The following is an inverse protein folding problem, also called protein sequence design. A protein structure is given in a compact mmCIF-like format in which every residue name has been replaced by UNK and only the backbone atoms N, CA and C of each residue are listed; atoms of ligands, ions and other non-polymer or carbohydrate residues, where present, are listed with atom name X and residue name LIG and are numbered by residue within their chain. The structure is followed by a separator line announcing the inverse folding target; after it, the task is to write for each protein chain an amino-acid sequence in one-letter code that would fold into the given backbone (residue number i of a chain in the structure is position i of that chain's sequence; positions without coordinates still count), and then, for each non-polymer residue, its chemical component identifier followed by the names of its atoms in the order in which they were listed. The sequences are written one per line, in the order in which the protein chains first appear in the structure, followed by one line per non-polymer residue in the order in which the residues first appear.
data_IF_282073123187
#
_entry.id   IF_282073123187
#
_cell.length_a   1.000
_cell.length_b   1.000
_cell.length_c   1.000
_cell.angle_alpha   90.00
_cell.angle_beta   90.00
_cell.angle_gamma   90.00
#
_symmetry.space_group_name_H-M   'P 1'
#
loop_
_entity.id
_entity.type
_entity.pdbx_description
1 polymer ?
#
# COMPACT_ATOMS: atom_id res chain seq x y z
N UNK A 1 -42.17 -3.37 24.36
CA UNK A 1 -41.53 -2.87 23.61
C UNK A 1 -40.42 -2.33 23.98
N UNK A 2 -40.19 -2.25 25.47
CA UNK A 2 -38.45 -1.97 26.07
C UNK A 2 -37.60 -3.44 25.55
N UNK A 3 -38.15 -4.86 26.24
CA UNK A 3 -37.46 -6.10 26.12
C UNK A 3 -37.35 -6.32 25.17
N UNK A 4 -38.01 -5.82 23.68
CA UNK A 4 -37.94 -6.22 22.32
C UNK A 4 -36.66 -5.78 21.70
N UNK A 5 -36.36 -4.51 22.10
CA UNK A 5 -35.03 -3.39 21.62
C UNK A 5 -33.70 -4.00 21.89
N UNK A 6 -33.82 -4.75 23.38
CA UNK A 6 -32.30 -5.08 23.70
C UNK A 6 -31.96 -6.58 23.00
N UNK A 7 -33.25 -7.03 23.00
CA UNK A 7 -33.25 -8.45 22.63
C UNK A 7 -32.75 -8.13 20.88
N UNK A 8 -32.86 -6.85 20.28
CA UNK A 8 -32.71 -7.25 19.06
C UNK A 8 -31.20 -6.67 19.07
N UNK A 9 -30.70 -5.76 19.87
CA UNK A 9 -29.17 -5.10 20.10
C UNK A 9 -28.12 -6.79 20.65
N UNK A 10 -29.03 -7.18 20.78
CA UNK A 10 -28.01 -8.49 21.72
C UNK A 10 -27.76 -9.34 20.07
N UNK A 11 -28.96 -9.62 19.39
CA UNK A 11 -28.89 -10.16 18.26
C UNK A 11 -28.17 -9.73 17.35
N UNK A 12 -28.17 -8.70 17.08
CA UNK A 12 -27.16 -7.87 15.99
C UNK A 12 -25.30 -8.14 16.81
N UNK A 13 -25.51 -8.11 18.34
CA UNK A 13 -23.98 -7.90 18.29
C UNK A 13 -23.41 -9.23 18.22
N UNK A 14 -24.50 -10.64 18.63
CA UNK A 14 -24.38 -11.84 17.97
C UNK A 14 -23.73 -11.94 16.86
N UNK A 15 -24.53 -10.98 15.69
CA UNK A 15 -24.41 -11.39 14.76
C UNK A 15 -23.11 -10.91 14.10
N UNK A 16 -22.57 -9.56 14.56
CA UNK A 16 -21.26 -9.05 14.59
C UNK A 16 -20.45 -10.09 15.31
N UNK A 17 -20.83 -10.53 16.27
CA UNK A 17 -19.12 -11.69 17.21
C UNK A 17 -19.25 -12.95 15.52
N UNK A 18 -20.35 -13.37 15.28
CA UNK A 18 -20.11 -14.34 14.31
C UNK A 18 -19.21 -14.17 12.74
N UNK A 19 -19.72 -13.21 12.42
CA UNK A 19 -18.92 -12.00 11.19
C UNK A 19 -17.66 -12.26 11.56
N UNK A 20 -17.06 -11.25 12.71
CA UNK A 20 -15.90 -11.07 12.58
C UNK A 20 -14.86 -12.29 13.84
N UNK A 21 -15.90 -13.29 14.24
CA UNK A 21 -15.01 -14.46 14.54
C UNK A 21 -14.21 -15.23 13.57
N UNK A 22 -14.53 -15.18 12.18
CA UNK A 22 -13.46 -15.29 11.29
C UNK A 22 -12.70 -14.92 11.58
N UNK A 23 -11.93 -13.82 11.89
CA UNK A 23 -10.96 -13.16 11.86
C UNK A 23 -9.74 -13.85 12.79
N UNK A 24 -10.15 -14.52 14.39
CA UNK A 24 -9.80 -15.06 14.94
C UNK A 24 -9.29 -16.53 14.77
N UNK A 25 -9.72 -16.90 13.55
CA UNK A 25 -9.86 -18.09 13.19
C UNK A 25 -8.94 -18.04 12.13
N UNK A 26 -8.86 -17.11 11.19
CA UNK A 26 -7.96 -17.04 10.30
C UNK A 26 -6.52 -16.32 10.69
N UNK A 27 -6.91 -15.54 12.09
CA UNK A 27 -5.44 -15.67 12.35
C UNK A 27 -4.91 -16.74 12.64
N UNK A 28 -5.59 -17.42 13.94
CA UNK A 28 -4.89 -18.89 14.41
C UNK A 28 -4.56 -19.41 13.17
N UNK A 29 -4.90 -19.90 12.26
CA UNK A 29 -4.68 -20.50 10.85
C UNK A 29 -3.40 -19.93 9.99
N UNK A 30 -3.47 -18.51 10.21
CA UNK A 30 -2.11 -18.11 9.47
C UNK A 30 -1.25 -18.09 10.56
N UNK A 31 -0.61 -18.33 11.59
CA UNK A 31 0.02 -18.35 12.47
C UNK A 31 0.51 -20.18 12.90
N UNK A 32 -0.07 -20.81 12.61
CA UNK A 32 0.09 -22.17 12.48
C UNK A 32 0.45 -23.68 11.56
N UNK A 33 -0.69 -22.43 10.61
CA UNK A 33 -0.44 -23.31 9.41
C UNK A 33 0.20 -22.20 7.76
N UNK A 34 1.44 -23.27 7.39
CA UNK A 34 1.77 -22.58 6.13
C UNK A 34 1.12 -22.69 5.17
N UNK A 35 0.42 -21.71 4.58
CA UNK A 35 -0.60 -22.10 2.77
C UNK A 35 0.15 -21.46 2.16
N UNK A 36 0.15 -21.65 1.55
CA UNK A 36 0.04 -21.17 -0.66
C UNK A 36 0.05 -19.97 -0.73
N UNK A 37 0.87 -18.90 -1.38
CA UNK A 37 -0.02 -17.25 -1.39
C UNK A 37 -1.03 -18.03 -2.51
N UNK A 38 -0.78 -18.78 -3.51
CA UNK A 38 -2.36 -19.26 -4.07
C UNK A 38 -3.50 -19.41 -4.15
N UNK A 39 -3.36 -20.07 -2.31
CA UNK A 39 -4.59 -20.97 -2.04
C UNK A 39 -5.09 -19.53 -0.93
N UNK A 40 -4.40 -18.52 -0.35
CA UNK A 40 -4.49 -17.08 0.21
C UNK A 40 -5.51 -15.93 -0.69
N UNK A 41 -5.09 -16.07 -2.00
CA UNK A 41 -5.26 -14.88 -3.05
C UNK A 41 -6.74 -15.91 -3.74
N UNK A 42 -6.92 -16.78 -3.82
CA UNK A 42 -8.35 -17.30 -4.33
C UNK A 42 -9.34 -16.84 -3.18
N UNK A 43 -8.92 -17.62 -1.60
CA UNK A 43 -9.60 -17.25 -0.47
C UNK A 43 -10.02 -16.01 -0.75
N UNK A 44 -9.02 -14.59 -0.51
CA UNK A 44 -9.18 -13.29 -0.86
C UNK A 44 -10.42 -12.65 -2.02
N UNK A 45 -10.06 -13.54 -3.12
CA UNK A 45 -11.01 -13.27 -4.42
C UNK A 45 -12.01 -13.94 -4.21
N UNK A 46 -13.05 -15.37 -3.51
CA UNK A 46 -13.88 -15.54 -3.12
C UNK A 46 -14.36 -14.96 -1.79
N UNK A 47 -14.04 -14.38 -0.92
CA UNK A 47 -14.58 -13.34 0.03
C UNK A 47 -14.76 -11.65 -0.73
N UNK A 48 -13.80 -11.71 -2.04
CA UNK A 48 -14.47 -10.19 -2.45
C UNK A 48 -16.03 -10.52 -3.44
N UNK A 49 -15.47 -11.62 -4.22
CA UNK A 49 -17.04 -12.16 -4.55
C UNK A 49 -18.15 -11.87 -3.94
N UNK A 50 -17.96 -13.24 -2.63
CA UNK A 50 -19.38 -12.72 -1.88
C UNK A 50 -19.62 -11.64 -1.18
N UNK A 51 -18.67 -10.27 -0.67
CA UNK A 51 -19.11 -9.29 -0.42
C UNK A 51 -19.70 -8.43 -1.25
N UNK A 52 -19.43 -8.43 -2.49
CA UNK A 52 -20.11 -7.87 -3.94
C UNK A 52 -21.60 -8.42 -4.05
N UNK A 53 -21.47 -9.40 -3.90
CA UNK A 53 -22.88 -10.08 -4.06
C UNK A 53 -23.72 -9.40 -2.85
N UNK A 54 -23.03 -9.70 -1.68
CA UNK A 54 -23.97 -9.16 -0.29
C UNK A 54 -24.39 -7.66 -0.31
N UNK A 55 -23.54 -7.24 -0.75
CA UNK A 55 -23.71 -5.52 -1.04
C UNK A 55 -24.87 -4.99 -1.39
N UNK A 56 -25.24 -5.82 -3.28
CA UNK A 56 -25.94 -5.99 -3.87
C UNK A 56 -26.81 -6.24 -3.55
N UNK A 57 -27.48 -7.40 -2.90
CA UNK A 57 -28.55 -7.75 -2.64
C UNK A 57 -29.29 -7.13 -1.28
N UNK A 58 -28.74 -6.88 -0.49
CA UNK A 58 -28.77 -7.02 1.26
C UNK A 58 -28.72 -4.98 1.31
N UNK A 59 -28.12 -4.16 -0.06
CA UNK A 59 -28.16 -2.87 0.54
C UNK A 59 -28.30 -1.84 -0.44
N UNK A 60 -28.30 -2.15 -1.87
CA UNK A 60 -28.83 -1.85 -3.45
C UNK A 60 -30.00 -2.10 -3.62
N UNK A 61 -30.14 -3.60 -3.46
CA UNK A 61 -31.51 -4.12 -4.22
C UNK A 61 -32.70 -3.33 -3.34
N UNK A 62 -32.74 -3.47 -2.07
CA UNK A 62 -34.12 -3.10 -1.74
C UNK A 62 -34.80 -1.92 -1.68
N UNK A 63 -33.65 -0.45 -1.90
CA UNK A 63 -34.14 0.74 -2.45
C UNK A 63 -34.20 0.35 -4.02
N UNK A 64 -33.98 -0.38 -4.58
CA UNK A 64 -34.08 -0.85 -6.24
C UNK A 64 -35.55 -1.03 -6.35
N UNK A 65 -35.52 -2.27 -5.26
CA UNK A 65 -36.96 -2.92 -5.94
C UNK A 65 -38.38 -1.86 -5.20
N UNK A 66 -37.99 -1.07 -4.41
CA UNK A 66 -38.95 0.00 -3.59
C UNK A 66 -39.53 1.09 -5.11
N UNK A 67 -38.27 1.27 -5.25
CA UNK A 67 -38.54 2.16 -6.22
C UNK A 67 -39.43 1.45 -7.95
N UNK A 68 -38.90 0.26 -7.67
CA UNK A 68 -39.36 -0.35 -9.10
C UNK A 68 -41.08 -0.50 -8.50
N UNK A 69 -41.26 -1.08 -8.03
CA UNK A 69 -42.62 -1.11 -7.17
C UNK A 69 -43.40 0.00 -6.74
N UNK A 70 -42.63 1.16 -6.78
CA UNK A 70 -43.38 2.56 -6.27
C UNK A 70 -44.92 2.98 -7.16
N UNK A 71 -45.74 3.13 -6.74
CA UNK A 71 -47.16 3.80 -6.66
C UNK A 71 -46.68 5.34 -7.57
N UNK A 72 -47.71 5.77 -8.28
CA UNK A 72 -47.43 7.17 -9.14
C UNK A 72 -47.13 8.45 -7.51
N UNK A 73 -48.22 8.26 -6.77
CA UNK A 73 -47.86 8.81 -5.71
C UNK A 73 -46.49 8.96 -5.00
N UNK A 74 -46.34 7.57 -4.74
CA UNK A 74 -44.85 7.61 -3.80
C UNK A 74 -43.75 7.57 -4.87
N UNK A 75 -43.72 7.43 -6.27
CA UNK A 75 -42.47 7.21 -7.00
C UNK A 75 -41.37 8.62 -6.72
N UNK A 76 -41.86 10.14 -6.73
CA UNK A 76 -40.93 11.01 -6.80
C UNK A 76 -40.41 10.46 -5.11
N UNK A 77 -40.92 10.07 -4.20
CA UNK A 77 -39.93 9.88 -2.90
C UNK A 77 -39.50 8.69 -3.27
N UNK A 78 -39.27 7.70 -3.94
CA UNK A 78 -38.41 6.43 -3.87
C UNK A 78 -37.73 6.93 -4.61
N UNK A 79 -37.97 8.04 -5.57
CA UNK A 79 -36.86 8.37 -6.60
C UNK A 79 -35.50 9.12 -6.03
N UNK A 80 -35.84 9.80 -4.93
CA UNK A 80 -35.32 10.85 -3.97
C UNK A 80 -34.56 9.35 -3.44
N UNK A 81 -35.11 8.51 -2.68
CA UNK A 81 -34.35 7.58 -1.90
C UNK A 81 -33.25 7.01 -2.11
N UNK A 82 -33.69 6.48 -4.19
CA UNK A 82 -32.57 5.97 -4.61
C UNK A 82 -31.56 7.08 -5.05
N UNK A 83 -31.51 8.44 -5.14
CA UNK A 83 -30.38 9.34 -5.70
C UNK A 83 -29.72 9.65 -4.33
N UNK A 84 -30.65 9.55 -3.25
CA UNK A 84 -29.53 9.42 -1.83
C UNK A 84 -28.74 8.33 -1.63
N UNK A 85 -28.89 6.95 -1.87
CA UNK A 85 -28.13 5.69 -2.05
C UNK A 85 -27.30 6.27 -2.67
N UNK A 86 -27.25 6.82 -3.72
CA UNK A 86 -25.98 6.81 -5.19
C UNK A 86 -24.99 7.66 -4.84
N UNK A 87 -25.81 8.83 -4.16
CA UNK A 87 -24.68 10.28 -3.70
C UNK A 87 -24.11 9.51 -2.61
N UNK A 88 -24.26 8.53 -1.28
CA UNK A 88 -24.42 8.28 0.08
C UNK A 88 -22.78 7.31 -0.27
N UNK A 89 -23.45 5.85 -1.38
CA UNK A 89 -22.25 5.55 -1.71
C UNK A 89 -21.23 5.54 -2.42
N UNK A 90 -21.15 7.01 -3.49
CA UNK A 90 -19.82 7.75 -3.77
C UNK A 90 -19.29 8.54 -2.90
N UNK A 91 -19.71 9.08 -1.74
CA UNK A 91 -19.54 9.79 -0.27
C UNK A 91 -19.01 8.73 0.28
N UNK A 92 -19.10 7.53 0.49
CA UNK A 92 -18.69 6.63 1.34
C UNK A 92 -17.21 5.95 0.60
N UNK A 93 -17.40 5.93 -0.88
CA UNK A 93 -16.16 5.33 -1.85
C UNK A 93 -14.82 6.91 -1.09
N UNK A 94 -15.74 8.00 -1.66
CA UNK A 94 -14.49 8.69 -1.11
C UNK A 94 -13.97 8.89 0.37
N UNK A 95 -14.58 8.95 1.13
CA UNK A 95 -14.35 8.40 2.66
C UNK A 95 -13.20 7.63 2.99
N UNK A 96 -13.51 6.68 2.29
CA UNK A 96 -12.73 5.46 2.67
C UNK A 96 -11.22 5.69 1.90
N UNK A 97 -11.54 6.11 0.72
CA UNK A 97 -10.09 6.90 0.24
C UNK A 97 -9.27 7.58 0.86
N UNK A 98 -9.88 8.14 1.43
CA UNK A 98 -9.10 9.21 2.38
C UNK A 98 -8.30 8.82 3.62
N UNK A 99 -9.52 8.14 4.00
CA UNK A 99 -9.10 7.53 5.44
C UNK A 99 -8.27 6.42 5.23
N UNK A 100 -7.87 5.45 4.28
CA UNK A 100 -6.71 4.56 3.56
C UNK A 100 -5.57 5.04 3.06
N UNK A 101 -5.43 6.23 3.04
CA UNK A 101 -4.22 7.46 2.07
C UNK A 101 -3.84 7.27 3.54
N UNK A 102 -4.91 8.12 4.14
CA UNK A 102 -3.63 8.69 6.06
C UNK A 102 -3.48 7.31 6.48
N UNK A 103 -3.97 6.34 6.64
CA UNK A 103 -3.18 5.24 7.67
C UNK A 103 -2.30 4.58 6.44
N UNK A 104 -1.97 4.76 4.92
CA UNK A 104 -1.40 4.16 4.38
C UNK A 104 -0.04 4.94 4.74
N UNK A 105 0.02 6.05 4.99
CA UNK A 105 1.03 7.29 5.37
C UNK A 105 1.95 6.41 6.67
N UNK A 106 1.29 6.15 7.50
CA UNK A 106 1.75 5.59 8.62
C UNK A 106 2.01 4.08 8.85
N UNK A 107 2.16 3.63 7.75
CA UNK A 107 2.56 2.31 7.71
C UNK A 107 1.66 1.32 7.38
N UNK A 108 0.12 1.64 6.94
CA UNK A 108 -1.13 0.79 7.24
C UNK A 108 -0.61 0.15 5.51
N UNK A 109 -0.19 0.39 4.51
CA UNK A 109 0.39 -0.21 3.33
C UNK A 109 0.65 -1.68 3.59
N UNK A 110 1.38 -2.16 4.64
CA UNK A 110 1.88 -2.96 5.13
C UNK A 110 1.04 -4.59 5.42
N UNK A 111 -0.44 -4.23 5.36
CA UNK A 111 -1.46 -5.47 5.93
C UNK A 111 -1.71 -6.38 5.07
N UNK A 112 -1.61 -5.43 3.35
CA UNK A 112 -1.82 -5.90 2.30
C UNK A 112 -0.62 -5.99 1.09
N UNK A 113 -0.48 -7.52 0.51
CA UNK A 113 0.73 -7.51 -0.26
C UNK A 113 0.62 -6.64 -1.50
N UNK A 114 -0.79 -6.52 -2.29
CA UNK A 114 -0.92 -5.32 -3.13
C UNK A 114 -0.16 -4.08 -2.90
N UNK A 115 -0.92 -3.72 -2.13
CA UNK A 115 -0.82 -2.19 -1.04
C UNK A 115 1.03 -1.98 -0.94
N UNK A 116 1.96 -3.28 -0.44
CA UNK A 116 3.40 -3.11 -0.11
C UNK A 116 3.80 -2.91 -1.39
N UNK A 117 3.55 -3.88 -2.54
CA UNK A 117 3.88 -3.64 -4.04
C UNK A 117 3.51 -1.94 -4.57
N UNK A 118 2.74 -1.41 -4.27
CA UNK A 118 2.35 -0.22 -5.08
C UNK A 118 3.06 0.79 -3.76
N UNK A 119 3.06 0.43 -2.59
CA UNK A 119 3.91 1.30 -1.75
C UNK A 119 5.31 1.52 -2.32
N UNK A 120 5.88 0.11 -2.53
CA UNK A 120 7.52 0.30 -3.29
C UNK A 120 7.82 1.10 -4.77
N UNK A 121 6.81 0.31 -5.34
CA UNK A 121 6.69 1.17 -6.95
C UNK A 121 6.67 2.74 -6.67
N UNK A 122 5.97 3.28 -5.79
CA UNK A 122 6.04 4.51 -5.74
C UNK A 122 7.69 5.25 -5.03
N UNK A 123 7.92 4.60 -4.24
CA UNK A 123 8.96 5.06 -3.48
C UNK A 123 10.12 4.68 -4.39
N UNK A 124 10.39 3.40 -4.68
CA UNK A 124 11.28 3.50 -5.78
C UNK A 124 11.23 4.39 -6.99
N UNK A 125 10.29 4.97 -7.37
CA UNK A 125 10.05 6.41 -8.48
C UNK A 125 10.35 7.26 -7.67
N UNK A 126 10.06 7.42 -5.88
CA UNK A 126 10.56 8.95 -5.35
C UNK A 126 12.34 9.13 -5.42
N UNK A 127 12.84 7.38 -5.09
CA UNK A 127 13.65 7.23 -4.54
C UNK A 127 14.77 7.91 -6.30
N UNK A 128 14.54 7.00 -7.11
CA UNK A 128 14.85 7.21 -8.45
C UNK A 128 14.78 8.76 -8.94
N UNK A 129 13.93 9.24 -8.91
CA UNK A 129 13.73 11.04 -8.87
C UNK A 129 14.31 11.57 -8.02
N UNK A 130 14.67 11.52 -6.71
CA UNK A 130 15.89 12.10 -5.81
C UNK A 130 17.06 11.69 -6.63
N UNK A 131 17.80 10.81 -6.72
CA UNK A 131 18.84 10.34 -7.25
C UNK A 131 18.84 10.83 -8.76
N UNK A 132 17.93 11.36 -9.44
CA UNK A 132 18.32 11.66 -10.91
C UNK A 132 18.42 13.18 -10.61
N UNK A 133 17.67 13.60 -9.93
CA UNK A 133 17.83 15.54 -9.16
C UNK A 133 18.93 15.81 -8.81
N UNK A 134 19.61 14.38 -7.87
CA UNK A 134 20.61 14.80 -7.45
C UNK A 134 21.94 14.53 -8.41
N UNK A 135 22.11 13.89 -9.21
CA UNK A 135 23.08 13.77 -10.04
C UNK A 135 23.18 14.52 -11.35
N UNK A 136 21.75 14.82 -11.80
CA UNK A 136 21.65 15.90 -12.74
C UNK A 136 21.88 17.28 -12.85
N UNK A 137 22.05 17.61 -11.73
CA UNK A 137 22.82 18.95 -11.58
C UNK A 137 24.53 19.08 -11.49
N UNK A 138 24.95 17.53 -12.11
CA UNK A 138 26.32 17.87 -11.76
C UNK A 138 26.95 18.05 -13.55
N UNK A 139 27.36 18.54 -13.59
CA UNK A 139 28.57 18.57 -15.48
C UNK A 139 28.44 17.62 -16.04
N UNK A 140 29.02 16.52 -15.59
CA UNK A 140 28.81 15.26 -15.86
C UNK A 140 27.98 14.32 -16.87
N UNK A 141 27.36 14.79 -15.83
CA UNK A 141 25.78 13.43 -16.00
C UNK A 141 24.76 14.88 -16.54
N UNK A 142 24.42 15.56 -17.07
CA UNK A 142 23.78 16.84 -17.83
C UNK A 142 23.98 16.32 -18.79
N UNK A 143 25.09 15.89 -19.80
CA UNK A 143 25.47 15.11 -21.03
C UNK A 143 24.65 13.92 -21.72
N UNK A 144 24.16 13.30 -20.36
CA UNK A 144 23.98 12.12 -20.91
C UNK A 144 22.27 11.84 -21.37
N UNK A 145 21.97 11.07 -21.63
CA UNK A 145 21.04 10.78 -22.11
C UNK A 145 19.65 10.19 -21.39
N UNK A 146 18.73 10.13 -20.71
CA UNK A 146 17.69 10.05 -19.93
C UNK A 146 17.37 8.71 -19.80
N UNK A 147 18.01 7.48 -20.37
CA UNK A 147 17.63 6.21 -20.80
C UNK A 147 18.66 5.89 -20.35
N UNK A 148 19.65 6.40 -20.86
CA UNK A 148 21.15 5.97 -20.26
C UNK A 148 21.08 6.26 -18.92
N UNK A 149 20.49 7.03 -18.54
CA UNK A 149 21.07 7.42 -16.36
C UNK A 149 19.75 6.70 -15.67
N UNK A 150 18.89 6.27 -16.56
CA UNK A 150 17.60 5.45 -15.75
C UNK A 150 18.93 4.22 -15.96
N UNK A 151 19.56 3.45 -16.79
CA UNK A 151 19.65 2.27 -16.42
C UNK A 151 21.46 2.40 -15.91
N UNK A 152 22.23 3.37 -15.66
CA UNK A 152 23.20 3.88 -14.90
C UNK A 152 22.54 3.49 -12.91
N UNK A 153 21.63 4.10 -12.84
CA UNK A 153 20.82 4.80 -11.40
C UNK A 153 20.36 3.35 -10.83
N UNK A 154 19.98 1.97 -12.19
CA UNK A 154 19.74 0.87 -11.58
C UNK A 154 21.07 0.43 -11.13
N UNK A 155 22.13 0.53 -11.26
CA UNK A 155 23.76 0.10 -10.67
C UNK A 155 24.15 1.04 -9.93
N UNK A 156 23.71 1.83 -9.23
CA UNK A 156 24.51 2.52 -8.13
C UNK A 156 23.61 1.70 -6.68
N UNK A 157 24.68 1.82 -6.20
CA UNK A 157 24.09 1.51 -4.34
C UNK A 157 24.51 2.21 -3.77
N UNK A 158 24.07 2.81 -2.41
CA UNK A 158 24.43 3.50 -1.71
C UNK A 158 25.63 3.41 -0.69
N UNK A 159 26.12 4.32 -0.14
CA UNK A 159 27.45 4.37 0.94
C UNK A 159 27.31 6.09 1.68
N UNK A 160 27.23 5.29 3.14
CA UNK A 160 26.77 6.34 4.24
C UNK A 160 28.57 6.70 4.70
N UNK A 161 28.88 7.77 4.91
CA UNK A 161 30.01 8.15 5.71
C UNK A 161 29.72 9.08 6.85
N UNK A 162 30.25 8.76 7.86
CA UNK A 162 29.73 9.32 8.94
C UNK A 162 31.04 10.68 9.35
N UNK A 163 31.34 11.71 9.76
CA UNK A 163 32.39 12.80 9.98
C UNK A 163 33.20 12.42 10.15
N UNK A 164 34.47 13.19 9.44
CA UNK A 164 35.51 12.38 9.98
C UNK A 164 35.94 10.84 9.42
N UNK A 165 35.39 10.23 8.55
CA UNK A 165 35.15 8.70 8.40
C UNK A 165 36.16 9.46 6.63
N UNK A 166 36.98 8.11 6.59
CA UNK A 166 37.61 8.29 5.10
C UNK A 166 37.02 7.02 4.41
N UNK A 167 36.89 8.32 2.58
CA UNK A 167 36.23 7.24 1.77
C UNK A 167 36.98 5.55 1.66
N UNK A 168 38.36 6.20 0.93
CA UNK A 168 39.79 6.17 0.82
C UNK A 168 41.01 6.68 0.81
N UNK A 169 41.76 6.26 1.32
CA UNK A 169 43.05 6.85 1.19
C UNK A 169 44.35 6.47 -0.07
N UNK A 170 45.05 7.83 -0.21
CA UNK A 170 46.59 7.38 -0.91
C UNK A 170 46.77 5.93 -0.69
N UNK A 171 47.60 5.26 -1.84
CA UNK A 171 47.74 3.78 -2.27
C UNK A 171 46.67 2.84 -2.13
N UNK A 172 45.30 3.28 -1.28
CA UNK A 172 44.53 2.10 -1.51
C UNK A 172 43.69 1.48 -2.52
N UNK A 173 43.76 0.30 -3.11
CA UNK A 173 43.02 0.13 -4.59
C UNK A 173 42.20 0.82 -5.12
N UNK A 174 41.77 1.06 -6.34
CA UNK A 174 40.64 1.46 -6.78
C UNK A 174 39.79 0.54 -7.55
N UNK A 175 38.69 0.39 -6.71
CA UNK A 175 37.55 -1.09 -7.49
C UNK A 175 36.05 -0.39 -8.07
N UNK A 176 36.09 1.27 -7.50
CA UNK A 176 34.69 1.42 -7.12
C UNK A 176 34.72 2.83 -8.14
N UNK A 177 33.78 3.44 -8.75
CA UNK A 177 33.70 4.88 -8.55
C UNK A 177 32.48 5.45 -7.92
N UNK A 178 32.45 6.42 -7.25
CA UNK A 178 32.03 7.18 -6.24
C UNK A 178 31.35 8.00 -6.95
N UNK A 179 29.86 8.76 -6.71
CA UNK A 179 28.66 10.22 -6.89
C UNK A 179 28.74 10.41 -5.16
N UNK A 180 28.76 11.84 -4.99
CA UNK A 180 28.48 12.93 -4.50
C UNK A 180 26.90 13.05 -4.14
N UNK A 181 25.99 12.05 -3.52
CA UNK A 181 24.56 12.47 -3.31
C UNK A 181 24.24 13.75 -2.51
N UNK A 182 24.65 13.56 -1.41
CA UNK A 182 24.69 14.70 -0.10
C UNK A 182 25.65 14.89 0.76
N UNK A 183 26.23 15.93 1.10
CA UNK A 183 27.05 16.54 1.88
C UNK A 183 28.67 16.60 1.03
N UNK A 184 29.60 16.98 1.66
CA UNK A 184 30.87 16.88 0.76
C UNK A 184 32.12 16.02 1.69
N UNK A 185 32.81 16.22 0.28
CA UNK A 185 34.16 15.60 1.29
C UNK A 185 35.62 16.35 0.57
N UNK A 186 36.63 16.48 1.68
CA UNK A 186 37.70 16.82 1.23
C UNK A 186 38.83 15.77 0.66
N UNK A 187 39.07 16.13 -0.32
CA UNK A 187 40.16 15.44 -1.30
C UNK A 187 41.58 16.22 -0.85
N UNK A 188 42.64 15.43 -0.01
CA UNK A 188 43.73 15.65 -0.14
C UNK A 188 45.03 14.73 -0.58
N UNK A 189 45.81 15.43 -1.62
CA UNK A 189 47.25 15.33 -2.60
C UNK A 189 47.78 14.88 -1.72
N UNK A 190 48.86 14.18 -1.87
CA UNK A 190 50.20 13.65 -1.17
C UNK A 190 51.27 15.00 -1.14
N UNK A 191 50.89 16.22 -1.78
CA UNK A 191 51.94 17.54 -1.91
C UNK A 191 50.90 18.45 -0.88
N UNK A 192 49.79 17.88 0.02
CA UNK A 192 49.16 18.61 0.91
C UNK A 192 48.37 19.30 0.61
N UNK A 193 48.03 19.91 -0.59
CA UNK A 193 46.83 20.48 -1.19
C UNK A 193 45.43 20.03 -1.35
N UNK A 194 44.52 20.46 -0.97
CA UNK A 194 43.33 20.38 -0.53
C UNK A 194 42.10 20.67 -1.64
N UNK A 195 41.39 20.31 -2.09
CA UNK A 195 39.75 20.99 -2.73
C UNK A 195 38.50 19.96 -1.63
N UNK A 196 37.45 21.00 -1.89
CA UNK A 196 36.16 19.90 -1.84
C UNK A 196 35.56 19.40 -2.52
N UNK A 197 34.90 18.44 -2.27
CA UNK A 197 33.72 17.99 -3.86
C UNK A 197 32.73 17.91 -2.86
N UNK A 198 31.82 18.06 -3.99
CA UNK A 198 30.36 18.44 -3.70
C UNK A 198 29.00 17.61 -4.31
N UNK A 199 28.01 17.88 -3.88
CA UNK A 199 26.79 17.17 -4.27
C UNK A 199 27.11 16.98 -5.79
N UNK A 200 26.75 16.00 -6.47
CA UNK A 200 27.00 15.68 -8.06
C UNK A 200 28.79 15.54 -8.43
N UNK A 201 29.26 15.29 -8.25
CA UNK A 201 30.75 15.28 -8.39
C UNK A 201 31.25 13.53 -8.35
N UNK A 202 31.64 13.33 -9.20
CA UNK A 202 32.10 11.99 -9.35
C UNK A 202 33.57 11.85 -8.57
N UNK A 203 34.16 10.63 -8.12
CA UNK A 203 35.11 10.49 -7.71
C UNK A 203 35.83 9.34 -8.07
N UNK A 204 37.33 9.16 -7.84
CA UNK A 204 37.61 7.90 -8.26
C UNK A 204 38.19 7.35 -9.33
N UNK A 205 37.53 8.25 -10.27
CA UNK A 205 37.38 8.39 -11.91
C UNK A 205 39.07 8.03 -12.31
N UNK A 206 39.91 8.79 -11.84
CA UNK A 206 41.06 8.67 -12.19
C UNK A 206 41.98 7.44 -12.28
N UNK A 207 42.11 6.87 -11.19
CA UNK A 207 42.79 6.02 -10.21
C UNK A 207 42.06 4.52 -11.01
N UNK A 208 40.65 4.70 -10.88
CA UNK A 208 39.61 3.41 -11.89
C UNK A 208 39.95 3.54 -13.38
N UNK A 209 40.39 4.28 -14.16
CA UNK A 209 40.04 3.90 -15.10
C UNK A 209 41.74 4.16 -15.74
N UNK A 210 42.74 4.36 -14.82
CA UNK A 210 43.97 4.41 -15.25
C UNK A 210 44.84 2.76 -13.99
N UNK A 211 44.06 2.02 -13.62
CA UNK A 211 43.90 0.72 -12.79
C UNK A 211 45.11 1.47 -11.80
N UNK A 212 45.15 2.37 -11.28
CA UNK A 212 46.55 2.88 -10.47
C UNK A 212 45.81 2.75 -8.70
N UNK A 213 46.25 2.87 -8.16
CA UNK A 213 46.08 2.88 -6.58
C UNK A 213 45.63 4.63 -6.28
N UNK A 214 44.60 5.06 -5.27
CA UNK A 214 44.22 6.08 -4.86
C UNK A 214 45.25 7.13 -4.85
N UNK A 215 45.51 7.95 -6.01
CA UNK A 215 46.51 9.27 -5.61
C UNK A 215 46.09 10.46 -4.56
N UNK A 216 44.60 9.80 -3.91
CA UNK A 216 44.12 10.92 -3.24
C UNK A 216 43.87 10.56 -1.61
N UNK A 217 43.65 10.95 -0.97
CA UNK A 217 42.51 10.74 0.41
C UNK A 217 41.38 11.47 0.33
N UNK A 218 40.86 10.51 0.09
CA UNK A 218 39.02 11.45 0.97
C UNK A 218 38.56 11.60 1.99
N UNK A 219 37.71 12.14 2.44
CA UNK A 219 37.66 12.09 3.98
C UNK A 219 36.38 12.99 3.91
N UNK A 220 35.08 12.66 4.69
CA UNK A 220 33.53 13.41 5.16
C UNK A 220 34.15 14.24 6.39
N UNK A 221 35.50 15.09 5.84
CA UNK A 221 35.23 16.41 6.96
C UNK A 221 34.08 17.32 7.60
N UNK A 222 33.22 17.89 6.61
CA UNK A 222 32.63 18.74 7.16
C UNK A 222 31.25 18.26 7.73
N UNK A 223 31.16 16.81 7.91
CA UNK A 223 29.74 16.12 8.09
C UNK A 223 29.62 14.53 7.65
N UNK A 224 28.56 14.47 7.85
CA UNK A 224 28.55 13.19 7.02
C UNK A 224 28.20 13.36 5.76
N UNK A 225 28.72 12.66 4.91
CA UNK A 225 28.09 12.37 3.17
C UNK A 225 27.43 11.04 2.89
N UNK A 226 26.71 11.21 1.83
CA UNK A 226 26.10 10.00 1.39
C UNK A 226 26.33 10.00 -0.10
N UNK A 227 26.86 8.51 -0.34
CA UNK A 227 27.30 8.78 -1.77
C UNK A 227 26.60 7.64 -2.68
N UNK A 228 27.38 7.58 -3.75
CA UNK A 228 26.26 6.46 -4.94
C UNK A 228 27.47 5.68 -5.28
N UNK A 229 27.87 4.43 -5.16
CA UNK A 229 28.82 3.59 -5.53
C UNK A 229 28.57 2.79 -7.04
N UNK A 230 29.45 3.10 -8.03
CA UNK A 230 29.67 1.85 -8.91
C UNK A 230 30.91 0.82 -8.95
N UNK A 231 30.51 -0.50 -8.96
CA UNK A 231 31.25 -0.91 -8.62
C UNK A 231 31.86 -1.63 -10.01
N UNK A 232 33.56 -2.24 -10.09
CA UNK A 232 33.92 -2.35 -11.34
C UNK A 232 33.08 -3.39 -12.26
N UNK A 233 32.37 -4.27 -11.53
CA UNK A 233 31.93 -5.22 -12.22
C UNK A 233 30.14 -4.65 -13.02
N UNK A 234 29.82 -3.86 -12.67
CA UNK A 234 29.02 -3.40 -12.60
C UNK A 234 29.31 -2.37 -13.97
N UNK A 235 29.76 -1.30 -13.92
CA UNK A 235 30.86 -0.50 -14.54
C UNK A 235 31.22 -1.82 -16.20
N UNK A 236 31.76 -2.66 -15.83
CA UNK A 236 32.16 -3.13 -17.08
C UNK A 236 30.96 -3.62 -17.97
N UNK A 237 29.77 -4.28 -17.30
CA UNK A 237 28.26 -4.31 -17.86
C UNK A 237 27.62 -3.15 -18.60
N UNK A 238 28.00 -2.18 -17.53
CA UNK A 238 27.30 -0.67 -17.89
C UNK A 238 27.80 -0.17 -19.45
N UNK A 239 29.50 -0.68 -19.37
CA UNK A 239 29.88 -0.03 -20.52
C UNK A 239 30.20 -0.65 -21.75
N UNK A 240 29.52 -1.75 -22.09
CA UNK A 240 29.42 -2.64 -23.16
C UNK A 240 28.05 -2.17 -23.47
N UNK A 241 27.16 -1.68 -23.21
CA UNK A 241 25.73 -1.07 -23.50
C UNK A 241 25.84 0.37 -23.92
N UNK A 242 26.73 1.49 -23.34
CA UNK A 242 26.42 2.93 -23.28
C UNK A 242 28.24 2.87 -23.40
N UNK A 243 29.13 2.94 -24.81
CA UNK A 243 30.18 3.05 -24.79
C UNK A 243 30.60 4.76 -24.96
N UNK A 244 29.35 5.34 -25.17
CA UNK A 244 29.37 6.99 -25.23
C UNK A 244 29.52 7.48 -23.34
N UNK A 245 29.10 6.30 -22.57
CA UNK A 245 29.84 6.85 -21.13
C UNK A 245 31.02 6.73 -20.38
N UNK A 246 31.44 5.94 -21.33
CA UNK A 246 33.10 5.32 -21.36
C UNK A 246 33.93 6.41 -21.82
N UNK A 247 33.40 7.36 -22.88
CA UNK A 247 34.01 8.32 -23.17
C UNK A 247 33.47 9.46 -22.34
N UNK A 248 32.44 9.31 -22.12
CA UNK A 248 32.32 10.50 -20.52
C UNK A 248 33.19 10.30 -19.53
N UNK A 249 33.61 9.29 -18.94
CA UNK A 249 34.29 9.55 -17.77
C UNK A 249 35.72 9.48 -18.30
N UNK A 250 36.20 9.14 -19.28
CA UNK A 250 37.70 9.21 -20.14
C UNK A 250 37.78 10.80 -20.06
N UNK A 251 37.26 11.68 -20.18
CA UNK A 251 37.30 12.90 -20.70
C UNK A 251 37.14 13.83 -19.52
N UNK A 252 36.46 13.51 -18.63
CA UNK A 252 36.60 14.03 -17.30
C UNK A 252 37.46 13.98 -16.28
N UNK A 253 38.15 12.28 -16.49
CA UNK A 253 39.36 11.98 -15.95
C UNK A 253 40.67 12.92 -16.52
N UNK A 254 40.77 12.83 -17.95
CA UNK A 254 41.88 13.79 -18.96
C UNK A 254 41.46 15.50 -18.46
N UNK A 255 40.86 15.88 -18.40
CA UNK A 255 39.97 17.22 -17.77
C UNK A 255 40.45 17.27 -16.45
N UNK A 256 40.54 16.46 -15.58
CA UNK A 256 40.76 16.54 -14.38
C UNK A 256 42.43 16.57 -13.90
N UNK A 257 42.83 15.53 -15.15
CA UNK A 257 44.15 15.72 -14.53
C UNK A 257 44.87 17.18 -15.38
N UNK A 258 44.27 17.62 -15.97
CA UNK A 258 44.90 19.18 -16.73
C UNK A 258 44.20 20.13 -16.19
N UNK A 259 43.12 20.36 -15.23
CA UNK A 259 42.56 20.88 -14.64
C UNK A 259 42.84 21.15 -12.77
N UNK A 260 43.80 20.65 -12.79
CA UNK A 260 44.52 21.64 -11.48
C UNK A 260 44.42 23.22 -11.65
N UNK A 261 43.93 23.61 -12.84
CA UNK A 261 43.72 25.09 -13.13
C UNK A 261 41.79 25.35 -13.92
N UNK A 262 41.23 26.16 -13.08
CA UNK A 262 39.92 26.88 -14.00
C UNK A 262 38.81 26.09 -13.34
N UNK A 263 37.82 26.90 -12.59
CA UNK A 263 36.19 26.86 -12.73
C UNK A 263 35.53 27.85 -13.46
N UNK A 264 34.32 27.22 -13.75
CA UNK A 264 33.50 28.23 -14.65
C UNK A 264 31.91 27.81 -14.86
N UNK A 265 30.95 28.72 -14.34
CA UNK A 265 29.70 28.48 -14.41
C UNK A 265 28.83 28.96 -15.69
N UNK A 266 28.36 28.21 -16.03
CA UNK A 266 26.94 28.33 -17.29
C UNK A 266 26.27 27.09 -17.39
N UNK A 267 25.94 26.52 -16.57
CA UNK A 267 25.00 25.08 -16.80
C UNK A 267 23.53 25.08 -16.26
N UNK A 268 23.46 25.83 -15.64
CA UNK A 268 22.23 25.92 -14.25
C UNK A 268 20.59 25.26 -15.25
N UNK A 269 20.44 26.09 -16.12
CA UNK A 269 18.77 25.83 -16.26
C UNK A 269 18.74 24.69 -17.47
N UNK A 270 19.67 24.72 -18.25
CA UNK A 270 19.65 23.05 -19.06
C UNK A 270 19.76 21.95 -18.23
N UNK A 271 20.19 21.80 -16.93
CA UNK A 271 20.39 20.53 -16.08
C UNK A 271 18.69 20.25 -15.24
N UNK A 272 17.89 21.44 -15.40
CA UNK A 272 17.31 21.31 -14.56
C UNK A 272 15.77 20.89 -15.57
N UNK A 273 15.48 21.53 -16.76
CA UNK A 273 15.03 20.68 -17.92
C UNK A 273 15.54 19.29 -18.37
N UNK A 274 16.73 19.34 -18.03
CA UNK A 274 17.11 17.33 -18.07
C UNK A 274 16.54 17.09 -16.99
N UNK A 275 17.04 17.05 -15.78
CA UNK A 275 16.14 15.99 -14.66
C UNK A 275 14.73 15.92 -14.93
N UNK A 276 13.88 16.84 -14.96
CA UNK A 276 12.66 16.67 -15.21
C UNK A 276 12.05 15.56 -16.49
N UNK A 277 12.49 15.53 -17.16
CA UNK A 277 12.62 14.64 -19.01
C UNK A 277 12.85 13.24 -17.62
N UNK A 278 13.96 13.15 -17.08
CA UNK A 278 14.52 12.03 -17.28
C UNK A 278 13.76 11.43 -15.77
N UNK A 279 13.18 12.17 -14.88
CA UNK A 279 12.10 11.90 -14.19
C UNK A 279 10.74 11.10 -14.47
N UNK A 280 10.25 12.23 -15.55
CA UNK A 280 9.00 11.54 -16.68
C UNK A 280 9.28 9.79 -16.96
N UNK A 281 10.58 9.92 -17.30
CA UNK A 281 10.69 8.45 -18.19
C UNK A 281 10.88 7.28 -16.56
N UNK A 282 11.25 7.77 -15.82
CA UNK A 282 11.56 6.49 -14.67
C UNK A 282 9.88 6.73 -14.03
N UNK A 283 9.06 7.42 -14.31
CA UNK A 283 7.72 7.28 -13.94
C UNK A 283 6.92 6.51 -14.89
N UNK A 284 6.93 6.71 -15.96
CA UNK A 284 6.37 5.58 -17.16
C UNK A 284 6.67 4.23 -17.21
N UNK A 285 7.91 3.87 -16.22
CA UNK A 285 8.83 2.38 -16.01
C UNK A 285 8.09 1.84 -15.11
N UNK A 286 7.32 0.06 -15.75
CA UNK A 286 6.33 -1.01 -14.96
C UNK A 286 7.19 -0.73 -13.46
N UNK A 287 6.06 -1.17 -12.70
CA UNK A 287 6.65 -1.61 -11.07
C UNK A 287 6.96 -2.77 -11.34
N UNK A 288 8.35 -3.05 -10.30
CA UNK A 288 8.69 -4.03 -10.08
C UNK A 288 8.68 -5.31 -8.82
N UNK A 289 8.36 -6.13 -8.76
CA UNK A 289 7.96 -6.58 -7.61
C UNK A 289 8.95 -6.65 -6.08
N UNK A 290 8.79 -6.18 -4.76
CA UNK A 290 9.71 -5.56 -4.32
C UNK A 290 10.48 -7.01 -3.57
N UNK A 291 11.92 -6.88 -3.51
CA UNK A 291 12.61 -7.70 -2.72
C UNK A 291 12.68 -8.29 -0.97
N UNK A 292 13.54 -9.35 -0.77
CA UNK A 292 12.92 -9.29 0.65
C UNK A 292 13.73 -8.38 1.28
N UNK A 293 15.01 -7.75 0.98
CA UNK A 293 15.36 -6.57 1.45
C UNK A 293 14.47 -5.50 1.18
N UNK A 294 14.08 -5.12 0.11
CA UNK A 294 13.28 -4.03 0.15
C UNK A 294 11.91 -4.17 1.02
N UNK A 295 11.44 -5.11 1.32
CA UNK A 295 10.09 -5.90 2.37
C UNK A 295 11.06 -5.17 3.67
N UNK A 296 11.99 -5.72 3.98
CA UNK A 296 12.60 -5.61 5.20
C UNK A 296 13.21 -3.87 5.82
N UNK A 297 13.52 -3.06 4.99
CA UNK A 297 14.01 -1.72 4.72
C UNK A 297 12.76 -1.05 4.95
N UNK A 298 11.92 -1.28 4.25
CA UNK A 298 10.48 -0.68 4.51
C UNK A 298 9.74 -0.82 6.02
N UNK A 299 10.10 -2.38 6.72
CA UNK A 299 9.61 -2.41 7.62
C UNK A 299 10.39 -1.77 8.93
N UNK A 300 11.73 -1.45 9.10
CA UNK A 300 12.46 -0.67 9.63
C UNK A 300 12.02 0.76 9.69
N UNK A 301 11.77 1.68 9.08
CA UNK A 301 11.16 2.67 8.27
C UNK A 301 9.92 3.03 9.37
N UNK A 302 9.33 2.65 9.53
CA UNK A 302 8.27 2.15 10.53
C UNK A 302 8.20 1.26 11.34
N UNK A 303 8.34 1.83 12.81
CA UNK A 303 8.69 1.21 13.86
C UNK A 303 7.00 0.36 15.07
N UNK A 304 5.89 1.00 14.18
CA UNK A 304 4.63 0.96 14.36
C UNK A 304 3.88 -0.54 13.41
N UNK A 305 4.82 -0.53 12.14
CA UNK A 305 4.18 -1.32 11.22
C UNK A 305 3.31 -2.42 11.85
N UNK A 306 2.87 -3.34 12.64
CA UNK A 306 2.31 -4.19 12.95
C UNK A 306 1.00 -3.31 13.64
N UNK A 307 0.54 -2.60 14.07
CA UNK A 307 -0.37 -1.12 14.86
C UNK A 307 -0.72 -1.07 13.52
N UNK A 308 -0.28 -0.50 12.41
CA UNK A 308 -0.59 0.28 11.22
C UNK A 308 -1.78 -1.08 10.76
N UNK A 309 -0.93 -2.05 10.30
CA UNK A 309 -1.97 -3.43 10.06
C UNK A 309 -3.69 -3.46 10.36
N UNK A 310 -3.25 -3.66 12.35
CA UNK A 310 -4.44 -3.67 13.20
C UNK A 310 -5.44 -2.26 12.85
N UNK A 311 -5.08 -1.39 12.68
CA UNK A 311 -5.69 -0.01 12.34
C UNK A 311 -6.44 -0.32 11.19
N UNK A 312 -5.44 -0.63 9.65
CA UNK A 312 -5.91 -0.61 8.96
C UNK A 312 -7.11 -1.45 8.47
N UNK A 313 -7.24 -2.57 9.43
CA UNK A 313 -8.85 -3.89 9.54
C UNK A 313 -9.45 -3.10 10.89
N UNK A 314 -9.58 -2.59 11.41
CA UNK A 314 -10.11 -2.10 12.10
C UNK A 314 -11.15 -1.21 11.25
N UNK A 315 -10.29 -0.10 10.56
CA UNK A 315 -11.40 1.00 9.19
C UNK A 315 -11.93 -0.08 8.74
N UNK A 316 -12.10 -0.93 8.01
CA UNK A 316 -13.03 -2.15 7.24
C UNK A 316 -13.83 -2.60 8.37
N UNK A 317 -13.79 -2.84 9.78
CA UNK A 317 -14.94 -3.68 10.21
C UNK A 317 -15.73 -2.94 10.88
N UNK A 318 -15.45 -1.09 10.73
CA UNK A 318 -16.34 -0.10 11.13
C UNK A 318 -17.66 0.14 10.38
N UNK A 319 -18.05 0.07 9.26
CA UNK A 319 -18.81 -0.08 8.24
C UNK A 319 -19.53 -0.74 7.81
N UNK A 320 -18.77 -2.68 8.05
CA UNK A 320 -19.18 -3.98 8.04
C UNK A 320 -20.21 -4.30 9.08
N UNK A 321 -19.49 -3.79 10.06
CA UNK A 321 -20.10 -4.12 11.68
C UNK A 321 -21.62 -3.22 11.88
N UNK A 322 -21.63 -2.03 11.52
CA UNK A 322 -22.57 -0.97 11.56
C UNK A 322 -24.06 -1.46 10.88
N UNK A 323 -23.24 -2.05 9.60
CA UNK A 323 -24.90 -2.59 8.26
C UNK A 323 -25.02 -3.76 8.60
N UNK A 324 -24.63 -4.60 9.83
CA UNK A 324 -24.82 -6.02 10.09
C UNK A 324 -26.15 -5.41 10.73
N UNK A 325 -26.29 -4.72 11.55
CA UNK A 325 -26.95 -3.99 13.22
C UNK A 325 -28.16 -3.24 12.48
N UNK A 326 -27.95 -2.20 11.28
CA UNK A 326 -29.14 -1.97 10.69
C UNK A 326 -30.07 -2.43 9.17
N UNK A 327 -29.30 -3.47 9.16
CA UNK A 327 -30.00 -4.59 7.55
C UNK A 327 -30.71 -5.67 8.75
N UNK A 328 -30.09 -6.14 9.49
CA UNK A 328 -31.34 -6.81 10.32
C UNK A 328 -32.04 -6.03 10.77
N UNK A 329 -32.20 -4.95 11.21
CA UNK A 329 -33.57 -4.22 11.45
C UNK A 329 -34.11 -3.68 10.54
N UNK A 330 -33.99 -3.71 9.43
CA UNK A 330 -34.78 -3.81 8.17
C UNK A 330 -35.97 -5.06 7.77
N UNK A 331 -34.93 -6.07 7.92
CA UNK A 331 -35.85 -7.55 8.20
C UNK A 331 -36.76 -7.12 8.95
N UNK A 332 -36.73 -7.13 10.29
CA UNK A 332 -37.56 -6.78 11.84
C UNK A 332 -38.20 -6.39 10.94
N UNK A 333 -38.56 -4.95 10.37
CA UNK A 333 -39.48 -4.09 10.22
C UNK A 333 -40.39 -4.63 8.87
N UNK A 334 -39.87 -5.21 7.59
CA UNK A 334 -40.60 -5.88 7.27
C UNK A 334 -41.29 -7.20 7.37
N UNK A 335 -40.59 -8.10 8.42
CA UNK A 335 -41.53 -9.12 8.75
C UNK A 335 -42.28 -8.67 9.94
N UNK A 336 -42.44 -7.34 10.65
CA UNK A 336 -43.51 -6.91 11.36
C UNK A 336 -44.82 -6.60 10.78
N UNK A 337 -44.06 -5.67 9.50
CA UNK A 337 -45.39 -5.18 8.66
C UNK A 337 -46.11 -6.18 7.54
N UNK A 338 -45.38 -7.52 7.66
CA UNK A 338 -46.29 -8.95 7.11
C UNK A 338 -46.99 -9.65 7.93
N UNK A 339 -46.91 -9.18 9.07
CA UNK A 339 -47.17 -10.08 10.25
C UNK A 339 -46.83 -11.36 10.26
N UNK A 340 -45.47 -11.70 10.12
CA UNK A 340 -44.65 -12.86 10.15
C UNK A 340 -43.89 -12.64 11.73
N UNK A 341 -43.39 -14.25 12.03
CA UNK A 341 -42.82 -14.32 13.41
C UNK A 341 -41.60 -14.07 12.85
N UNK A 342 -41.14 -13.06 14.60
CA UNK A 342 -39.70 -12.37 14.84
C UNK A 342 -38.42 -13.62 15.47
N UNK A 343 -37.89 -14.50 15.18
CA UNK A 343 -37.10 -15.16 15.84
C UNK A 343 -35.76 -14.84 15.24
N UNK A 344 -34.58 -14.90 16.10
CA UNK A 344 -33.38 -15.02 15.21
C UNK A 344 -33.18 -15.07 14.19
N UNK A 345 -33.15 -16.57 13.60
CA UNK A 345 -32.93 -17.43 12.99
C UNK A 345 -33.57 -16.40 11.66
N UNK A 346 -35.00 -15.91 11.81
CA UNK A 346 -35.76 -15.24 10.70
C UNK A 346 -35.03 -14.02 10.46
N UNK A 347 -34.58 -13.26 11.15
CA UNK A 347 -33.76 -12.01 10.95
C UNK A 347 -32.55 -11.82 10.82
N UNK A 348 -31.80 -12.96 10.88
CA UNK A 348 -30.57 -13.04 10.03
C UNK A 348 -30.62 -12.44 8.60
N UNK A 349 -29.46 -11.83 8.41
CA UNK A 349 -29.29 -11.59 7.41
C UNK A 349 -27.97 -12.37 7.04
N UNK A 350 -28.35 -13.41 6.37
CA UNK A 350 -27.52 -14.94 6.22
C UNK A 350 -26.55 -14.90 5.25
N UNK A 351 -26.65 -13.88 3.95
CA UNK A 351 -25.91 -13.75 2.70
C UNK A 351 -25.08 -12.44 2.93
N UNK A 352 -25.45 -11.34 4.36
CA UNK A 352 -24.32 -10.73 4.63
C UNK A 352 -23.54 -11.03 5.50
N UNK A 353 -23.88 -11.84 6.55
CA UNK A 353 -23.23 -12.43 7.78
C UNK A 353 -22.01 -13.68 7.24
N UNK A 354 -23.18 -14.18 5.92
CA UNK A 354 -22.15 -15.15 5.55
C UNK A 354 -20.73 -14.74 4.82
N UNK A 355 -20.97 -13.78 4.11
CA UNK A 355 -19.93 -13.07 3.33
C UNK A 355 -19.12 -12.43 3.80
N UNK A 356 -18.92 -11.63 4.62
CA UNK A 356 -18.05 -11.13 5.92
C UNK A 356 -17.39 -11.98 6.31
N UNK A 357 -18.24 -13.02 6.78
CA UNK A 357 -17.52 -14.46 7.58
C UNK A 357 -16.50 -14.94 6.57
N UNK A 358 -16.85 -14.84 5.51
CA UNK A 358 -16.13 -15.71 4.22
C UNK A 358 -14.94 -14.58 3.86
N UNK A 359 -15.02 -13.67 3.84
CA UNK A 359 -13.65 -12.18 3.45
C UNK A 359 -13.25 -12.05 4.11
N UNK A 360 -13.43 -11.91 5.83
CA UNK A 360 -12.95 -11.46 7.15
C UNK A 360 -11.61 -12.59 7.02
N UNK A 361 -12.04 -14.17 7.32
CA UNK A 361 -11.20 -15.15 7.68
C UNK A 361 -9.41 -15.03 6.62
N UNK A 362 -9.86 -14.64 5.32
CA UNK A 362 -8.49 -14.62 4.49
C UNK A 362 -7.96 -13.27 4.86
N UNK A 363 -8.15 -12.77 4.90
CA UNK A 363 -7.73 -11.20 4.87
C UNK A 363 -6.82 -10.93 6.56
N UNK A 364 -7.43 -11.78 7.72
CA UNK A 364 -6.71 -11.83 8.81
C UNK A 364 -5.63 -13.13 8.84
N UNK A 365 -5.95 -13.73 8.18
CA UNK A 365 -5.04 -15.04 8.12
C UNK A 365 -3.86 -14.64 7.45
N UNK A 366 -3.72 -13.17 6.09
CA UNK A 366 -2.94 -12.61 5.69
C UNK A 366 -2.38 -11.68 6.83
N UNK A 367 -3.07 -11.12 7.26
CA UNK A 367 -2.24 -10.22 8.28
C UNK A 367 -1.72 -10.65 8.97
N UNK A 368 -2.13 -11.66 10.20
CA UNK A 368 -1.25 -12.20 11.18
C UNK A 368 0.01 -12.84 10.56
N UNK A 369 0.34 -13.38 9.59
CA UNK A 369 1.74 -13.88 8.82
C UNK A 369 2.25 -12.61 9.05
N UNK A 370 1.87 -11.41 8.32
CA UNK A 370 2.85 -10.55 8.46
C UNK A 370 2.85 -9.58 9.52
N UNK A 371 2.27 -9.76 10.64
CA UNK A 371 2.50 -9.20 11.77
C UNK A 371 3.58 -10.05 13.32
N UNK A 372 3.57 -11.59 12.69
CA UNK A 372 4.17 -12.42 12.74
C UNK A 372 5.41 -12.24 12.29
N UNK A 373 5.69 -12.15 11.26
CA UNK A 373 7.08 -11.97 10.41
C UNK A 373 7.76 -10.24 11.25
N UNK A 374 6.83 -9.53 12.00
CA UNK A 374 7.37 -8.46 12.18
C UNK A 374 7.90 -8.69 14.04
N UNK A 375 7.61 -9.52 14.44
CA UNK A 375 7.80 -10.18 15.69
C UNK A 375 7.11 -10.11 16.78
N UNK A 376 5.48 -9.90 15.95
CA UNK A 376 4.54 -9.83 17.22
C UNK A 376 4.32 -11.19 17.72
N UNK A 377 4.17 -11.58 18.86
CA UNK A 377 3.91 -12.99 20.18
C UNK A 377 2.51 -13.15 19.15
N UNK A 378 2.65 -13.96 19.47
CA UNK A 378 1.25 -15.19 18.58
C UNK A 378 -0.13 -14.85 19.92
N UNK A 379 0.31 -14.60 21.21
CA UNK A 379 -0.91 -14.01 22.30
C UNK A 379 -1.02 -12.86 21.64
N UNK A 380 -0.37 -11.62 21.62
CA UNK A 380 -0.98 -10.36 21.36
C UNK A 380 -1.71 -10.14 19.84
N UNK A 381 -1.16 -10.98 18.56
CA UNK A 381 -1.81 -11.46 17.35
C UNK A 381 -3.55 -11.82 17.84
N UNK A 382 -3.23 -12.95 18.35
CA UNK A 382 -4.92 -13.42 18.58
C UNK A 382 -5.42 -12.65 19.68
N UNK A 383 -5.04 -11.76 20.43
CA UNK A 383 -5.83 -10.58 21.34
C UNK A 383 -6.22 -9.35 20.59
N UNK A 384 -5.58 -8.79 19.25
CA UNK A 384 -6.13 -8.10 18.76
C UNK A 384 -7.38 -8.28 17.77
N UNK A 385 -6.54 -9.29 17.39
CA UNK A 385 -8.04 -9.93 15.98
C UNK A 385 -9.47 -10.23 17.26
N UNK A 386 -9.14 -10.74 18.25
CA UNK A 386 -10.10 -10.91 19.34
C UNK A 386 -10.86 -9.29 20.09
N UNK A 387 -10.33 -8.62 20.01
CA UNK A 387 -10.71 -7.15 20.22
C UNK A 387 -11.43 -6.58 18.73
N UNK A 388 -10.77 -6.63 17.89
CA UNK A 388 -11.49 -6.58 16.43
C UNK A 388 -13.00 -7.12 16.55
N UNK A 389 -13.07 -8.34 16.93
CA UNK A 389 -14.59 -9.32 17.02
C UNK A 389 -15.42 -8.27 18.30
N UNK A 390 -14.53 -8.08 18.99
CA UNK A 390 -15.50 -7.50 20.02
C UNK A 390 -16.18 -6.02 19.60
N UNK A 391 -15.39 -5.24 18.71
CA UNK A 391 -15.67 -4.15 18.17
C UNK A 391 -16.44 -3.99 17.30
N UNK A 392 -16.60 -5.22 16.00
CA UNK A 392 -17.40 -5.71 15.46
C UNK A 392 -19.01 -6.02 16.33
N UNK A 393 -19.06 -6.60 16.99
CA UNK A 393 -20.04 -6.91 17.76
C UNK A 393 -20.63 -5.50 18.61
N UNK A 394 -19.93 -5.12 19.34
CA UNK A 394 -20.40 -3.63 20.09
C UNK A 394 -21.23 -2.67 18.52
N UNK A 395 -20.11 -2.68 17.47
CA UNK A 395 -20.86 -2.13 16.45
C UNK A 395 -22.05 -2.21 15.79
N UNK A 396 -22.03 -3.62 15.51
CA UNK A 396 -23.54 -4.24 14.86
C UNK A 396 -24.61 -4.11 16.07
N UNK A 397 -24.69 -3.81 17.68
CA UNK A 397 -25.60 -3.80 18.43
C UNK A 397 -25.89 -2.36 18.28
N UNK A 398 -24.64 -1.64 18.23
CA UNK A 398 -24.91 0.19 18.18
C UNK A 398 -25.80 0.43 16.52
N UNK A 399 -25.44 -0.37 15.25
CA UNK A 399 -26.11 0.02 14.46
C UNK A 399 -27.76 -0.54 14.68
N UNK A 400 -27.94 -1.60 15.14
CA UNK A 400 -29.21 -2.03 15.63
C UNK A 400 -30.00 -0.72 16.72
N UNK A 401 -29.30 -0.59 17.69
CA UNK A 401 -29.40 0.68 18.34
C UNK A 401 -29.83 2.07 18.05
N UNK A 402 -29.14 2.55 16.85
CA UNK A 402 -28.79 3.93 16.17
C UNK A 402 -30.59 3.95 15.08
N UNK A 403 -30.60 2.40 14.62
CA UNK A 403 -31.00 2.37 13.51
C UNK A 403 -32.89 2.21 13.99
N UNK A 404 -32.90 2.29 15.37
CA UNK A 404 -34.38 1.95 15.55
C UNK A 404 -34.55 3.44 15.79
N UNK A 405 -33.58 4.29 16.39
CA UNK A 405 -34.18 5.84 16.42
C UNK A 405 -34.11 6.78 15.07
N UNK A 406 -33.51 6.27 14.07
CA UNK A 406 -33.24 7.15 13.14
C UNK A 406 -34.54 7.42 12.00
N UNK A 407 -34.95 8.16 11.27
CA UNK A 407 -35.86 8.01 10.08
C UNK A 407 -35.14 6.99 8.99
N UNK A 408 -35.88 6.86 8.04
CA UNK A 408 -35.98 5.73 7.00
C UNK A 408 -34.48 6.27 5.74
N UNK A 409 -35.17 7.62 5.49
CA UNK A 409 -33.71 8.32 4.63
C UNK A 409 -32.46 8.64 5.44
N UNK A 410 -32.74 8.86 6.70
CA UNK A 410 -31.23 8.32 7.41
C UNK A 410 -30.61 7.19 7.20
N UNK A 411 -31.46 5.88 7.24
CA UNK A 411 -30.99 4.92 6.98
C UNK A 411 -30.43 4.73 6.06
N UNK A 412 -30.75 5.18 5.03
CA UNK A 412 -30.60 5.15 3.56
C UNK A 412 -29.45 5.51 3.47
N UNK A 413 -28.85 6.70 3.62
CA UNK A 413 -27.31 7.65 3.54
C UNK A 413 -26.65 6.80 4.29
N UNK A 414 -26.93 5.97 5.83
CA UNK A 414 -26.05 5.53 6.21
C UNK A 414 -25.51 4.10 5.60
N UNK A 415 -26.12 3.41 4.98
CA UNK A 415 -25.93 2.08 3.99
C UNK A 415 -25.82 2.53 2.86
N UNK A 416 -26.02 3.55 2.25
CA UNK A 416 -24.93 3.98 0.85
C UNK A 416 -23.84 4.25 1.26
N UNK A 417 -23.23 4.70 2.45
CA UNK A 417 -22.16 5.31 2.93
C UNK A 417 -21.05 3.97 2.95
N UNK A 418 -22.02 3.17 4.09
CA UNK A 418 -21.01 2.28 4.29
C UNK A 418 -20.87 1.07 3.04
N UNK A 419 -22.04 0.34 2.03
CA UNK A 419 -21.70 -0.01 0.74
C UNK A 419 -21.06 0.74 -0.02
N UNK A 420 -20.37 1.86 0.08
CA UNK A 420 -19.87 2.63 -1.25
C UNK A 420 -18.28 2.23 -0.02
N UNK A 421 -18.06 2.96 0.66
CA UNK A 421 -16.82 2.21 1.43
C UNK A 421 -16.20 0.95 1.18
N UNK A 422 -16.93 -0.15 1.79
CA UNK A 422 -16.65 -1.46 1.23
C UNK A 422 -16.09 -1.64 -0.27
N UNK A 423 -16.95 -1.16 -1.21
CA UNK A 423 -17.10 -1.90 -2.59
C UNK A 423 -15.68 -0.87 -2.77
N UNK A 424 -15.21 0.16 -2.31
CA UNK A 424 -14.26 0.53 -2.65
C UNK A 424 -13.29 -0.47 -2.02
N UNK A 425 -13.34 -0.87 -0.92
CA UNK A 425 -12.09 -1.64 -0.24
C UNK A 425 -11.79 -2.79 -1.38
N UNK A 426 -13.03 -3.52 -1.66
CA UNK A 426 -13.11 -4.51 -2.43
C UNK A 426 -11.99 -4.18 -3.81
N UNK A 427 -12.28 -2.91 -4.38
CA UNK A 427 -11.88 -3.16 -6.18
C UNK A 427 -10.10 -2.45 -5.40
N UNK A 428 -9.80 -1.47 -4.28
CA UNK A 428 -9.05 -1.05 -4.28
C UNK A 428 -7.94 -2.21 -3.29
N UNK A 429 -8.41 -2.79 -2.62
CA UNK A 429 -8.00 -3.62 -1.90
C UNK A 429 -7.90 -5.61 -2.15
N UNK A 430 -8.72 -5.82 -1.86
CA UNK A 430 -9.13 -7.21 -1.95
C UNK A 430 -8.73 -7.86 -3.24
N UNK A 431 -9.25 -7.40 -4.20
CA UNK A 431 -9.22 -8.14 -5.57
C UNK A 431 -7.70 -7.67 -6.00
N UNK A 432 -7.15 -6.72 -6.28
CA UNK A 432 -5.45 -6.43 -6.38
C UNK A 432 -4.73 -7.76 -5.29
N UNK A 433 -4.99 -7.82 -4.20
CA UNK A 433 -4.29 -8.87 -3.43
C UNK A 433 -4.63 -10.05 -3.90
N UNK A 434 -6.26 -10.46 -4.26
CA UNK A 434 -6.39 -11.83 -4.88
C UNK A 434 -5.33 -12.24 -6.01
N UNK A 435 -5.41 -11.03 -7.09
CA UNK A 435 -4.82 -10.80 -8.39
C UNK A 435 -3.23 -11.37 -8.10
N UNK A 436 -2.69 -10.69 -6.91
CA UNK A 436 -1.28 -10.77 -6.77
C UNK A 436 -0.92 -11.96 -5.90
N UNK A 437 -1.35 -12.67 -5.01
CA UNK A 437 -1.21 -13.92 -4.60
C UNK A 437 -0.99 -14.94 -5.09
N UNK A 438 -2.20 -14.84 -6.32
CA UNK A 438 -2.45 -16.31 -6.98
C UNK A 438 -2.21 -15.78 -8.24
N UNK A 439 -3.09 -15.98 -9.40
CA UNK A 439 -3.13 -15.13 -10.60
C UNK A 439 -4.21 -13.91 -10.79
N UNK A 440 -4.27 -13.49 -12.10
CA UNK A 440 -5.48 -12.85 -12.44
C UNK A 440 -6.40 -13.76 -13.16
N UNK A 441 -6.26 -14.74 -13.39
CA UNK A 441 -7.60 -15.98 -13.35
C UNK A 441 -7.83 -16.77 -12.78
N UNK A 442 -6.89 -16.93 -11.53
CA UNK A 442 -7.80 -17.91 -10.21
C UNK A 442 -8.08 -16.06 -9.62
N UNK A 443 -8.20 -15.28 -9.45
CA UNK A 443 -8.55 -14.25 -8.75
C UNK A 443 -9.95 -13.91 -9.27
N UNK A 444 -10.33 -13.67 -10.86
CA UNK A 444 -11.29 -13.92 -11.30
C UNK A 444 -12.25 -15.15 -11.24
N UNK A 445 -11.62 -16.14 -11.28
CA UNK A 445 -13.21 -17.46 -10.85
C UNK A 445 -13.15 -17.65 -9.68
N UNK A 446 -12.43 -17.54 -8.74
CA UNK A 446 -12.61 -17.53 -7.57
C UNK A 446 -14.00 -16.33 -6.89
N UNK A 447 -13.87 -14.94 -7.70
CA UNK A 447 -14.90 -14.24 -7.08
C UNK A 447 -15.63 -14.68 -7.31
N UNK A 448 -16.17 -14.93 -8.99
CA UNK A 448 -17.42 -15.42 -9.54
C UNK A 448 -18.23 -16.38 -8.39
N UNK A 449 -16.93 -17.46 -8.11
CA UNK A 449 -17.69 -18.34 -7.41
C UNK A 449 -17.90 -17.65 -6.33
N UNK A 450 -17.31 -17.04 -5.33
CA UNK A 450 -17.87 -16.39 -4.10
C UNK A 450 -19.35 -15.57 -4.47
N UNK A 451 -19.21 -15.18 -5.38
CA UNK A 451 -20.76 -14.40 -5.73
C UNK A 451 -21.64 -15.10 -6.07
N UNK A 452 -21.46 -16.40 -6.55
CA UNK A 452 -22.61 -17.30 -6.58
C UNK A 452 -22.97 -17.72 -5.19
N UNK A 453 -21.97 -18.29 -4.65
CA UNK A 453 -22.36 -18.98 -3.22
C UNK A 453 -23.07 -17.82 -2.29
N UNK A 454 -22.64 -16.76 -2.40
CA UNK A 454 -23.42 -15.54 -1.61
C UNK A 454 -24.71 -15.51 -2.00
N UNK A 455 -25.16 -15.22 -3.25
CA UNK A 455 -26.35 -15.45 -4.03
C UNK A 455 -27.44 -16.77 -3.57
N UNK A 456 -26.94 -17.87 -3.42
CA UNK A 456 -26.98 -19.38 -2.90
C UNK A 456 -27.79 -18.84 -1.42
N UNK A 457 -26.85 -18.69 -0.76
CA UNK A 457 -27.07 -18.25 0.40
C UNK A 457 -28.92 -17.57 0.67
N UNK A 458 -29.29 -16.55 -0.25
CA UNK A 458 -30.71 -15.88 -0.29
C UNK A 458 -31.67 -17.77 -0.68
N UNK A 459 -31.35 -18.84 -0.76
CA UNK A 459 -32.19 -19.71 -0.90
C UNK A 459 -32.45 -20.41 0.73
N UNK A 460 -31.83 -19.87 1.59
CA UNK A 460 -32.28 -20.34 2.89
C UNK A 460 -32.73 -19.09 3.84
N UNK A 461 -33.12 -17.61 3.48
CA UNK A 461 -33.48 -16.83 3.88
C UNK A 461 -34.88 -16.22 3.09
#
# INVERSE_FOLDING_TARGET
MQDMGTTLILWAAILGAIAAGSMVLGAIVGITTPMSNAKVGAMCGFGAGALISALALELVSPTVEALANADIANRAVEVHHFITLLLAMVGGGLIFILLDQLLSAHGGYLRKGAYIIAQHARNKSKRQADLMQSIGNSSFFSSMSAEMMQDLVKQLHPKFLVQEEALFSIGDPSTELYIVRSGSLTLTHADGSSHTVERGDLLGEVSFLSHQAHSTTAVAEHGPAELLVLHKSQYEVFARSHPEFVSSVRELAAQRILENKRHLDQAAVAKQAWANLAIDAIRTGGSEVPTATDLSNMKEEHNNAGMAIWLGNLLDVIPESFVIGTVMLSIVAARVAAGLPVTFFEVMPLTLVGALFLANFPEALSASVNMKQQGFSTSKIIFLWTVLTVICAVGAGFGAYVGESIPHSAMIVVEGIAAGAMLTMIGSAMLPEAAHLSTPNMAGFSTLVGFVSAVGFKLFE
#
